data_IF_303555916079
#
_entry.id   IF_303555916079
#
_cell.length_a   1.000
_cell.length_b   1.000
_cell.length_c   1.000
_cell.angle_alpha   90.00
_cell.angle_beta   90.00
_cell.angle_gamma   90.00
#
_symmetry.space_group_name_H-M   'P 1'
#
loop_
_entity.id
_entity.type
_entity.pdbx_description
1 polymer ?
#
# COMPACT_ATOMS: atom_id res chain seq x y z
N UNK A 1 -16.36 0.61 8.83
CA UNK A 1 -16.58 -0.61 9.66
C UNK A 1 -15.32 -0.59 9.93
N UNK A 2 -14.87 -1.64 11.10
CA UNK A 2 -13.28 -1.98 11.60
C UNK A 2 -13.75 -3.75 11.85
N UNK A 3 -13.21 -4.37 11.17
CA UNK A 3 -13.13 -5.86 11.56
C UNK A 3 -11.98 -6.27 11.91
N UNK A 4 -12.80 -7.43 12.79
CA UNK A 4 -11.16 -7.80 14.03
C UNK A 4 -10.57 -8.82 12.97
N UNK A 5 -9.04 -8.92 13.19
CA UNK A 5 -8.87 -9.74 12.56
C UNK A 5 -7.63 -10.79 13.66
N UNK A 6 -7.39 -11.92 13.25
CA UNK A 6 -6.00 -12.70 14.45
C UNK A 6 -4.81 -12.69 13.68
N UNK A 7 -3.90 -12.05 14.18
CA UNK A 7 -2.31 -11.86 13.27
C UNK A 7 -1.22 -12.46 14.55
N UNK A 8 -0.28 -13.19 14.20
CA UNK A 8 0.63 -13.55 14.41
C UNK A 8 1.88 -12.92 14.64
N UNK A 9 2.27 -12.57 15.73
CA UNK A 9 3.64 -11.48 15.42
C UNK A 9 4.69 -12.07 16.52
N UNK A 10 5.86 -11.70 16.07
CA UNK A 10 6.82 -12.12 17.12
C UNK A 10 6.85 -11.17 18.19
N UNK A 11 7.49 -11.87 20.00
CA UNK A 11 7.24 -11.38 20.86
C UNK A 11 7.78 -10.36 20.85
N UNK A 12 9.50 -10.05 20.52
CA UNK A 12 10.14 -9.01 21.09
C UNK A 12 9.38 -8.00 20.17
N UNK A 13 8.56 -8.08 19.33
CA UNK A 13 8.34 -6.92 18.27
C UNK A 13 6.92 -6.29 18.85
N UNK A 14 5.94 -7.13 19.42
CA UNK A 14 4.80 -7.16 20.21
C UNK A 14 5.19 -6.21 21.08
N UNK A 15 6.68 -6.76 21.96
CA UNK A 15 6.99 -5.86 23.64
C UNK A 15 6.99 -4.26 23.03
N UNK A 16 8.07 -4.20 21.85
CA UNK A 16 8.00 -2.91 21.34
C UNK A 16 6.71 -1.84 21.06
N UNK A 17 5.88 -2.65 20.19
CA UNK A 17 4.84 -2.00 20.01
C UNK A 17 3.48 -1.97 21.47
N UNK A 18 4.26 -2.41 22.46
CA UNK A 18 3.58 -2.21 23.63
C UNK A 18 3.65 -0.94 24.61
N UNK A 19 5.08 -0.89 24.18
CA UNK A 19 6.31 0.25 24.83
C UNK A 19 6.06 1.56 23.98
N UNK A 20 5.77 1.53 23.17
CA UNK A 20 5.51 3.18 21.89
C UNK A 20 3.60 3.02 21.93
N UNK A 21 3.21 2.16 22.20
CA UNK A 21 1.83 2.33 22.15
C UNK A 21 1.33 3.21 23.87
N UNK A 22 2.26 2.61 24.86
CA UNK A 22 2.13 3.26 26.09
C UNK A 22 2.67 4.74 26.34
N UNK A 23 4.27 4.80 25.64
CA UNK A 23 4.48 6.23 25.68
C UNK A 23 3.53 7.16 25.09
N UNK A 24 2.68 6.83 23.71
CA UNK A 24 2.19 7.61 23.06
C UNK A 24 0.76 7.52 23.43
N UNK A 25 0.43 6.82 24.46
CA UNK A 25 -0.97 7.05 24.54
C UNK A 25 -2.31 6.90 22.82
N UNK A 26 -1.80 5.35 22.58
CA UNK A 26 -2.29 4.93 21.43
C UNK A 26 -2.62 3.13 21.54
N UNK A 27 -3.43 3.08 21.12
CA UNK A 27 -3.92 1.73 21.08
C UNK A 27 -2.85 0.56 20.24
N UNK A 28 -2.17 -0.29 20.35
CA UNK A 28 -1.77 -1.70 19.26
C UNK A 28 -2.77 -1.24 17.88
N UNK A 29 -3.73 -1.60 17.77
CA UNK A 29 -4.60 -1.31 16.69
C UNK A 29 -4.31 -0.05 15.83
N UNK A 30 -4.08 0.99 16.75
CA UNK A 30 -3.83 2.53 15.86
C UNK A 30 -2.24 2.30 15.47
N UNK A 31 -1.41 1.85 16.03
CA UNK A 31 -0.19 1.66 15.35
C UNK A 31 -0.34 0.89 14.85
N UNK A 32 -0.34 -0.32 14.52
CA UNK A 32 -0.77 -1.82 13.30
C UNK A 32 -1.34 -1.08 12.43
N UNK A 33 -2.47 -0.51 12.46
CA UNK A 33 -3.08 0.37 11.41
C UNK A 33 -2.55 1.57 10.73
N UNK A 34 -1.44 2.30 11.32
CA UNK A 34 -0.66 3.27 10.92
C UNK A 34 0.72 2.58 9.97
N UNK A 35 1.29 1.29 10.68
CA UNK A 35 2.08 0.85 10.05
C UNK A 35 1.44 0.17 8.76
N UNK A 36 0.77 -0.70 8.82
CA UNK A 36 0.61 -0.79 7.57
C UNK A 36 -0.10 -0.07 6.53
N UNK A 37 -0.24 1.00 6.66
CA UNK A 37 -0.92 2.31 5.85
C UNK A 37 0.68 2.47 5.27
N UNK A 38 1.71 3.08 6.18
CA UNK A 38 2.85 3.24 5.97
C UNK A 38 3.41 2.03 4.83
N UNK A 39 3.37 1.05 4.97
CA UNK A 39 3.76 0.41 4.24
C UNK A 39 3.37 0.06 2.71
N UNK A 40 2.07 0.65 2.83
CA UNK A 40 1.48 -0.05 1.53
C UNK A 40 1.97 1.44 0.39
N UNK A 41 2.20 2.22 1.39
CA UNK A 41 3.17 3.56 0.36
C UNK A 41 4.47 3.00 -0.61
N UNK A 42 5.22 2.03 0.68
CA UNK A 42 6.19 1.33 -0.24
C UNK A 42 6.04 0.56 -1.32
N UNK A 43 5.41 -0.50 -0.85
CA UNK A 43 3.93 -1.37 -2.11
C UNK A 43 4.03 -0.92 -3.21
N UNK A 44 3.04 0.25 -2.73
CA UNK A 44 2.53 0.98 -4.25
C UNK A 44 3.72 1.86 -5.11
N UNK A 45 4.97 1.74 -4.83
CA UNK A 45 6.14 2.19 -5.05
C UNK A 45 6.75 1.67 -6.22
N UNK A 46 6.86 0.50 -5.17
CA UNK A 46 6.99 -0.86 -6.11
C UNK A 46 6.36 -1.66 -7.34
N UNK A 47 5.46 -1.61 -7.24
CA UNK A 47 4.11 -1.98 -8.08
C UNK A 47 4.44 -0.88 -9.41
N UNK A 48 4.74 0.44 -8.90
CA UNK A 48 4.46 1.45 -10.00
C UNK A 48 5.97 1.27 -11.06
N UNK A 49 7.49 0.88 -10.81
CA UNK A 49 8.21 0.72 -10.60
C UNK A 49 8.27 -0.79 -11.49
N UNK A 50 7.56 -1.38 -11.40
CA UNK A 50 6.98 -2.76 -11.97
C UNK A 50 6.22 -2.59 -13.14
N UNK A 51 5.14 -1.71 -13.39
CA UNK A 51 4.45 -1.55 -14.78
C UNK A 51 5.33 -0.53 -15.43
N UNK A 52 6.05 -0.08 -14.79
CA UNK A 52 6.88 1.34 -15.63
C UNK A 52 8.29 0.26 -16.27
N UNK A 53 8.45 -0.76 -15.86
CA UNK A 53 9.44 -1.63 -16.54
C UNK A 53 8.76 -2.88 -17.61
N UNK A 54 7.73 -2.74 -17.46
CA UNK A 54 6.59 -3.83 -18.21
C UNK A 54 6.29 -2.65 -19.51
N UNK A 55 6.04 -1.29 -19.23
CA UNK A 55 5.75 -0.81 -20.21
C UNK A 55 7.45 -0.42 -20.92
N UNK A 56 8.58 -0.46 -20.53
CA UNK A 56 9.60 -0.43 -21.03
C UNK A 56 10.22 -1.41 -21.83
N UNK A 57 9.66 -2.62 -21.61
CA UNK A 57 9.96 -3.95 -22.65
C UNK A 57 8.92 -4.19 -23.28
N UNK A 58 7.87 -3.50 -23.41
CA UNK A 58 6.73 -4.11 -24.50
C UNK A 58 5.77 -4.83 -24.06
N UNK A 59 5.58 -5.14 -22.55
CA UNK A 59 5.20 -6.20 -22.34
C UNK A 59 3.19 -6.20 -22.35
N UNK A 60 3.50 -4.70 -21.82
CA UNK A 60 1.90 -3.96 -22.03
C UNK A 60 1.72 -2.86 -23.25
N UNK A 61 0.39 -2.80 -23.79
CA UNK A 61 -0.20 -2.26 -24.50
C UNK A 61 -0.23 -0.43 -24.19
N UNK A 62 0.48 0.24 -25.18
CA UNK A 62 0.53 1.68 -24.64
C UNK A 62 -0.45 2.62 -25.25
N UNK A 63 -1.47 3.29 -24.96
CA UNK A 63 -2.25 3.95 -25.97
C UNK A 63 -1.69 5.56 -25.88
N UNK A 64 -1.80 6.37 -27.22
CA UNK A 64 -1.84 8.09 -26.59
C UNK A 64 -2.87 8.75 -26.44
N UNK A 65 -3.04 9.54 -25.99
CA UNK A 65 -4.46 10.32 -25.18
C UNK A 65 -5.23 10.29 -26.23
N UNK A 66 -5.02 10.56 -27.85
CA UNK A 66 -6.07 10.70 -28.75
C UNK A 66 -6.87 9.05 -28.42
N UNK A 67 -6.23 8.14 -28.48
CA UNK A 67 -6.52 7.02 -28.36
C UNK A 67 -7.44 6.54 -27.45
N UNK A 68 -6.97 6.83 -26.09
CA UNK A 68 -8.29 6.95 -24.81
C UNK A 68 -9.42 8.01 -25.00
N UNK A 69 -8.92 9.18 -25.66
CA UNK A 69 -10.44 10.05 -25.60
C UNK A 69 -11.12 9.68 -26.60
N UNK A 70 -11.27 8.79 -27.95
CA UNK A 70 -12.00 8.18 -28.67
C UNK A 70 -12.96 7.05 -28.05
N UNK A 71 -11.52 6.40 -27.06
CA UNK A 71 -12.20 5.22 -26.42
C UNK A 71 -13.35 5.70 -25.39
N UNK A 72 -13.24 6.67 -24.93
CA UNK A 72 -13.70 7.10 -23.20
C UNK A 72 -14.95 7.79 -24.26
N UNK A 73 -15.12 8.30 -25.52
CA UNK A 73 -16.45 8.94 -26.08
C UNK A 73 -16.10 10.54 -25.72
N UNK A 74 -14.92 10.88 -25.52
CA UNK A 74 -15.11 12.61 -25.47
C UNK A 74 -14.57 13.13 -26.54
N UNK A 75 -14.28 12.11 -27.45
CA UNK A 75 -13.66 13.35 -28.69
C UNK A 75 -14.31 12.78 -29.91
#
# INVERSE_FOLDING_TARGET
MKKAINIRLNESLLGDLDAYAHELDRTRTYLIEKSIAAYFDTLDEMISDQRIDEVKKGAVEVFSLEQVAQKLGIS
#
